data_IF_145977879096
#
_entry.id   IF_145977879096
#
_cell.length_a   1.000
_cell.length_b   1.000
_cell.length_c   1.000
_cell.angle_alpha   90.00
_cell.angle_beta   90.00
_cell.angle_gamma   90.00
#
_symmetry.space_group_name_H-M   'P 1'
#
loop_
_entity.id
_entity.type
_entity.pdbx_description
1 polymer ?
#
# COMPACT_ATOMS: atom_id res chain seq x y z
N UNK A 1 -7.93 17.96 -19.80
CA UNK A 1 -8.82 18.50 -19.32
C UNK A 1 -8.66 17.84 -17.62
N UNK A 2 -8.10 18.46 -17.13
CA UNK A 2 -8.47 17.78 -15.71
C UNK A 2 -9.43 17.35 -14.51
N UNK A 3 -9.98 16.54 -14.61
CA UNK A 3 -11.30 16.55 -13.70
C UNK A 3 -11.43 16.92 -12.29
N UNK A 4 -11.78 17.63 -11.63
CA UNK A 4 -11.44 18.66 -10.21
C UNK A 4 -12.48 18.84 -9.92
N UNK A 5 -12.92 17.92 -8.22
CA UNK A 5 -14.03 17.91 -7.74
C UNK A 5 -13.75 18.21 -6.30
N UNK A 6 -14.50 19.71 -6.19
CA UNK A 6 -14.85 21.12 -5.60
C UNK A 6 -15.58 20.43 -4.53
N UNK A 7 -16.75 19.72 -4.80
CA UNK A 7 -17.99 19.67 -4.14
C UNK A 7 -18.21 18.58 -3.38
N UNK A 8 -18.62 17.73 -2.75
CA UNK A 8 -19.45 16.45 -2.09
C UNK A 8 -20.05 16.00 -3.59
N UNK A 9 -19.36 14.46 -3.66
CA UNK A 9 -20.51 13.80 -4.37
C UNK A 9 -20.26 12.36 -3.97
N UNK A 10 -21.48 11.77 -4.35
CA UNK A 10 -21.41 10.37 -4.09
C UNK A 10 -20.89 9.30 -4.61
N UNK A 11 -20.70 9.80 -5.95
CA UNK A 11 -19.83 8.63 -7.26
C UNK A 11 -19.48 9.84 -8.52
N UNK A 12 -18.67 9.25 -8.59
CA UNK A 12 -17.48 9.51 -9.74
C UNK A 12 -17.58 8.55 -10.53
N UNK A 13 -17.82 8.12 -11.43
CA UNK A 13 -17.48 7.21 -12.68
C UNK A 13 -17.20 7.76 -14.30
N UNK A 14 -15.54 6.91 -14.28
CA UNK A 14 -15.06 7.33 -15.44
C UNK A 14 -14.75 5.89 -16.28
N UNK A 15 -15.57 6.36 -17.75
CA UNK A 15 -15.86 5.02 -18.69
C UNK A 15 -14.96 5.82 -19.47
N UNK A 16 -14.32 7.05 -19.80
CA UNK A 16 -13.89 7.16 -21.45
C UNK A 16 -12.08 7.76 -20.92
N UNK A 17 -11.95 8.13 -21.55
CA UNK A 17 -10.29 8.80 -21.61
C UNK A 17 -10.44 10.33 -20.63
N UNK A 18 -9.91 10.77 -19.56
CA UNK A 18 -9.72 11.66 -19.33
C UNK A 18 -8.22 11.68 -18.81
N UNK A 19 -7.84 13.19 -18.37
CA UNK A 19 -6.58 13.94 -17.71
C UNK A 19 -6.34 13.78 -16.80
N UNK A 20 -6.20 12.98 -16.06
CA UNK A 20 -5.96 12.68 -14.58
C UNK A 20 -7.57 13.42 -13.98
N UNK A 21 -7.81 13.07 -11.90
CA UNK A 21 -8.92 13.15 -11.31
C UNK A 21 -7.85 13.96 -10.17
N UNK A 22 -8.77 15.04 -9.72
CA UNK A 22 -7.97 15.32 -8.43
C UNK A 22 -9.49 15.68 -7.46
N UNK A 23 -9.27 15.05 -6.39
CA UNK A 23 -10.84 15.44 -5.35
C UNK A 23 -10.07 16.15 -4.19
N UNK A 24 -10.87 17.29 -3.65
CA UNK A 24 -10.63 18.25 -2.50
C UNK A 24 -11.79 17.89 -1.38
N UNK A 25 -12.96 16.78 -1.73
CA UNK A 25 -13.79 16.57 -0.73
C UNK A 25 -14.30 14.98 -0.53
N UNK A 26 -14.80 14.87 0.45
CA UNK A 26 -15.30 13.36 0.70
C UNK A 26 -15.97 12.94 -0.62
N UNK A 27 -15.82 11.47 -1.28
CA UNK A 27 -16.67 11.01 -2.39
C UNK A 27 -16.82 9.22 -1.71
N UNK A 28 -18.37 8.58 -1.55
CA UNK A 28 -18.43 7.54 -1.91
C UNK A 28 -18.14 6.44 -2.38
N UNK A 29 -17.60 6.68 -3.72
CA UNK A 29 -17.60 5.87 -5.18
C UNK A 29 -16.57 6.51 -6.08
N UNK A 30 -15.37 6.87 -6.16
CA UNK A 30 -14.70 6.83 -7.53
C UNK A 30 -14.26 5.78 -7.85
N UNK A 31 -14.76 5.70 -9.45
CA UNK A 31 -14.67 4.43 -10.23
C UNK A 31 -14.30 5.12 -11.45
N UNK A 32 -13.25 3.63 -11.78
CA UNK A 32 -12.36 4.07 -13.14
C UNK A 32 -12.42 2.65 -13.50
N UNK A 33 -13.33 2.59 -14.96
CA UNK A 33 -13.14 1.65 -15.86
C UNK A 33 -12.41 1.90 -17.36
N UNK A 34 -12.44 3.10 -17.71
CA UNK A 34 -11.52 3.79 -18.63
C UNK A 34 -10.27 4.02 -18.50
N UNK A 35 -9.96 5.25 -19.36
CA UNK A 35 -8.37 5.71 -19.04
C UNK A 35 -8.40 6.87 -18.43
N UNK A 36 -7.62 6.96 -17.26
CA UNK A 36 -7.11 8.38 -16.48
C UNK A 36 -5.73 8.61 -16.78
N UNK A 37 -5.34 9.25 -17.59
CA UNK A 37 -3.88 9.60 -18.05
C UNK A 37 -3.13 11.36 -17.51
N UNK A 38 -1.77 11.10 -17.03
CA UNK A 38 -1.33 12.29 -16.63
C UNK A 38 -0.08 11.96 -16.81
N UNK A 39 -0.15 13.31 -17.71
CA UNK A 39 1.36 13.81 -18.65
C UNK A 39 2.36 14.01 -17.54
N UNK A 40 2.24 14.92 -16.23
CA UNK A 40 2.87 16.05 -15.77
C UNK A 40 4.25 14.68 -15.10
N UNK A 41 5.34 15.34 -14.88
CA UNK A 41 6.48 14.68 -14.83
C UNK A 41 6.91 15.10 -12.99
N UNK A 42 5.94 16.15 -12.88
CA UNK A 42 6.07 16.64 -11.36
C UNK A 42 5.80 15.71 -10.05
N UNK A 43 6.76 15.23 -9.34
CA UNK A 43 6.06 14.73 -8.36
C UNK A 43 5.05 14.65 -7.04
N UNK A 44 4.59 15.68 -7.19
CA UNK A 44 3.73 15.92 -6.65
C UNK A 44 2.20 15.93 -6.90
N UNK A 45 1.74 15.51 -8.25
CA UNK A 45 0.47 14.94 -8.74
C UNK A 45 1.06 13.37 -9.30
N UNK A 46 -0.49 12.73 -9.88
CA UNK A 46 -0.46 11.59 -10.03
C UNK A 46 -2.19 11.45 -11.36
N UNK A 47 -2.20 10.30 -11.68
CA UNK A 47 -3.04 10.18 -12.22
C UNK A 47 -4.48 10.53 -11.30
N UNK A 48 -4.85 9.89 -10.43
CA UNK A 48 -5.91 10.56 -9.25
C UNK A 48 -5.09 10.78 -8.23
N UNK A 49 -5.57 12.40 -7.66
CA UNK A 49 -5.28 12.81 -6.16
C UNK A 49 -5.95 13.12 -5.51
N UNK A 50 -6.00 12.50 -3.91
CA UNK A 50 -6.86 12.96 -2.89
C UNK A 50 -5.99 14.16 -2.13
N UNK A 51 -6.57 15.00 -2.17
CA UNK A 51 -5.60 15.94 -1.55
C UNK A 51 -6.88 17.04 -0.09
N UNK A 52 -6.04 17.63 0.11
CA UNK A 52 -6.81 17.97 1.71
C UNK A 52 -6.54 19.30 1.73
N UNK A 53 -7.13 20.35 0.89
CA UNK A 53 -6.84 21.96 0.83
C UNK A 53 -7.46 22.19 2.29
N UNK A 54 -6.44 23.16 2.93
CA UNK A 54 -6.38 23.95 3.94
C UNK A 54 -6.62 22.75 4.99
N UNK A 55 -5.52 21.83 5.04
CA UNK A 55 -5.93 21.01 6.30
C UNK A 55 -7.29 20.47 6.53
N UNK A 56 -8.27 20.13 5.41
CA UNK A 56 -9.56 19.96 5.31
C UNK A 56 -9.61 18.24 5.02
N UNK A 57 -9.60 17.30 5.93
CA UNK A 57 -9.86 15.82 6.00
C UNK A 57 -10.55 15.37 4.29
N UNK A 58 -10.50 14.68 3.57
CA UNK A 58 -10.85 14.08 2.51
C UNK A 58 -11.40 12.60 2.62
N UNK A 59 -12.44 12.40 2.70
CA UNK A 59 -12.13 10.89 3.01
C UNK A 59 -13.28 10.11 1.60
N UNK A 60 -12.13 8.83 0.88
CA UNK A 60 -12.86 8.36 -0.42
C UNK A 60 -13.13 6.85 0.10
N UNK A 61 -14.72 6.84 0.24
CA UNK A 61 -15.14 5.33 0.45
C UNK A 61 -14.30 4.30 0.12
N UNK A 62 -14.60 4.41 -1.22
CA UNK A 62 -14.43 3.35 -2.54
C UNK A 62 -13.80 4.00 -3.43
N UNK A 63 -12.03 3.64 -3.85
CA UNK A 63 -11.57 3.64 -4.84
C UNK A 63 -11.50 3.08 -6.06
N UNK A 64 -12.14 2.47 -7.37
CA UNK A 64 -11.68 1.35 -7.76
C UNK A 64 -11.68 1.15 -8.96
N UNK A 65 -10.52 0.63 -9.24
CA UNK A 65 -10.01 0.79 -10.68
C UNK A 65 -9.49 -0.68 -11.27
N UNK A 66 -10.57 -0.74 -12.63
CA UNK A 66 -10.39 -1.85 -13.42
C UNK A 66 -10.41 -1.05 -14.75
N UNK A 67 -10.04 -0.52 -15.26
CA UNK A 67 -9.58 0.25 -16.39
C UNK A 67 -8.34 0.58 -16.47
N UNK A 68 -7.27 2.10 -16.53
CA UNK A 68 -5.81 2.05 -16.83
C UNK A 68 -5.67 3.18 -16.43
N UNK A 69 -4.75 3.12 -15.50
CA UNK A 69 -3.95 4.75 -14.99
C UNK A 69 -2.51 4.86 -15.74
N UNK A 70 -1.99 5.90 -16.32
CA UNK A 70 -1.13 5.95 -17.44
C UNK A 70 -0.31 7.29 -16.59
N UNK A 71 0.56 7.58 -15.78
CA UNK A 71 0.72 8.46 -15.25
C UNK A 71 2.42 8.74 -15.58
N UNK A 72 2.83 9.71 -15.74
CA UNK A 72 4.18 10.29 -16.29
C UNK A 72 4.88 10.69 -14.62
N UNK A 73 3.99 10.67 -13.81
CA UNK A 73 4.61 11.07 -12.22
C UNK A 73 4.01 9.62 -11.18
N UNK A 74 3.27 9.88 -10.30
CA UNK A 74 2.33 8.99 -9.43
C UNK A 74 1.41 8.07 -9.99
N UNK A 75 0.97 6.78 -9.79
CA UNK A 75 -0.56 6.00 -10.14
C UNK A 75 -1.54 6.59 -9.19
N UNK A 76 -1.59 6.81 -7.94
CA UNK A 76 -2.24 7.63 -7.09
C UNK A 76 -1.66 8.25 -6.20
N UNK A 77 -1.64 9.50 -5.70
CA UNK A 77 -1.13 9.96 -4.87
C UNK A 77 -2.48 10.28 -3.89
N UNK A 78 -1.99 10.01 -2.54
CA UNK A 78 -2.98 10.59 -1.30
C UNK A 78 -2.18 11.36 -0.26
N UNK A 79 -2.80 12.95 0.37
CA UNK A 79 -2.48 13.51 0.83
C UNK A 79 -2.69 13.52 2.32
N UNK A 80 -1.54 13.90 3.34
CA UNK A 80 -1.93 13.98 5.06
C UNK A 80 -3.91 14.04 4.95
N UNK A 81 -3.89 13.60 6.22
CA UNK A 81 -5.67 13.70 6.84
C UNK A 81 -6.13 13.43 5.78
N UNK A 82 -5.76 12.50 4.40
CA UNK A 82 -7.14 11.82 3.99
C UNK A 82 -7.40 10.41 4.71
N UNK A 83 -8.49 10.07 3.91
CA UNK A 83 -8.72 8.36 4.46
C UNK A 83 -9.46 7.58 2.94
N UNK A 84 -9.15 6.29 3.06
CA UNK A 84 -9.76 5.70 1.89
C UNK A 84 -9.70 4.44 2.81
N UNK A 85 -11.62 3.92 3.13
CA UNK A 85 -11.82 2.64 2.91
C UNK A 85 -11.42 1.34 1.97
N UNK A 86 -11.69 1.28 1.40
CA UNK A 86 -11.20 0.11 0.23
C UNK A 86 -10.55 1.17 -1.09
N UNK A 87 -9.05 0.81 -1.26
CA UNK A 87 -8.44 0.68 -2.69
C UNK A 87 -8.21 -0.69 -3.19
N UNK A 88 -9.27 -0.41 -4.74
CA UNK A 88 -9.82 -1.86 -5.13
C UNK A 88 -8.90 -1.37 -6.32
N UNK A 89 -7.65 -1.91 -6.93
CA UNK A 89 -7.49 -2.30 -8.28
C UNK A 89 -7.73 -4.05 -8.80
N UNK A 90 -8.29 -3.31 -9.90
CA UNK A 90 -8.08 -5.04 -10.76
C UNK A 90 -8.54 -4.68 -12.44
N UNK A 91 -7.10 -3.29 -12.08
CA UNK A 91 -6.92 -2.84 -13.93
C UNK A 91 -5.49 -2.63 -13.72
N UNK A 92 -5.09 -1.70 -14.74
CA UNK A 92 -3.77 -1.33 -14.79
C UNK A 92 -3.03 -0.07 -14.04
N UNK A 93 -2.08 -0.11 -13.18
CA UNK A 93 -1.76 1.30 -12.68
C UNK A 93 -0.02 1.17 -13.71
N UNK A 94 -0.10 2.19 -14.14
CA UNK A 94 1.59 2.27 -15.32
C UNK A 94 2.06 3.89 -14.48
N UNK A 95 3.08 3.97 -13.70
CA UNK A 95 3.87 5.01 -13.38
C UNK A 95 5.02 4.81 -13.35
N UNK A 96 5.53 6.26 -13.73
CA UNK A 96 6.73 6.38 -13.61
C UNK A 96 7.98 7.14 -12.74
N UNK A 97 6.65 7.03 -11.14
CA UNK A 97 7.52 7.08 -9.84
C UNK A 97 6.93 5.81 -9.12
N UNK A 98 6.43 6.23 -8.27
CA UNK A 98 5.43 5.20 -7.12
C UNK A 98 4.30 4.75 -7.91
N UNK A 99 3.59 3.74 -7.82
CA UNK A 99 2.21 3.15 -8.12
C UNK A 99 1.02 3.67 -7.27
N UNK A 100 1.45 3.59 -5.86
CA UNK A 100 0.66 4.15 -4.48
C UNK A 100 1.91 5.26 -3.94
N UNK A 101 1.30 6.14 -3.77
CA UNK A 101 2.18 7.21 -2.96
C UNK A 101 1.44 8.16 -1.81
N UNK A 102 2.13 8.43 -0.95
CA UNK A 102 1.26 9.67 0.04
C UNK A 102 2.52 10.86 0.35
N UNK A 103 1.87 11.72 0.39
CA UNK A 103 2.23 13.09 0.67
C UNK A 103 2.08 13.82 1.91
N UNK A 104 2.82 14.74 2.69
CA UNK A 104 2.42 15.33 2.92
C UNK A 104 2.65 17.35 2.68
N UNK A 105 1.34 17.76 2.33
CA UNK A 105 1.52 19.31 2.14
C UNK A 105 0.90 20.23 2.96
N UNK A 106 1.93 21.13 3.62
CA UNK A 106 1.75 22.28 4.64
C UNK A 106 2.17 21.84 5.65
N UNK A 107 2.82 22.91 6.44
CA UNK A 107 3.26 23.47 7.91
C UNK A 107 2.05 23.57 8.60
N UNK A 108 1.37 22.08 9.40
CA UNK A 108 0.40 22.33 10.10
C UNK A 108 0.62 20.73 11.41
N UNK A 109 0.88 21.22 12.90
CA UNK A 109 1.03 20.61 14.21
C UNK A 109 0.73 19.45 14.34
N UNK A 110 -0.85 18.91 14.17
CA UNK A 110 -1.00 18.24 14.13
C UNK A 110 -2.06 17.30 13.61
N UNK A 111 -2.04 16.04 14.09
CA UNK A 111 -2.95 15.09 13.11
C UNK A 111 -2.91 14.76 11.81
N UNK A 112 -2.01 14.74 11.32
CA UNK A 112 -1.85 14.78 9.57
C UNK A 112 -1.56 13.32 9.11
N UNK A 113 -2.41 12.10 10.28
CA UNK A 113 -2.33 10.68 9.79
C UNK A 113 -3.35 10.80 8.24
N UNK A 114 -2.49 9.43 7.72
CA UNK A 114 -3.02 9.27 6.60
C UNK A 114 -3.69 7.60 6.87
N UNK A 115 -4.78 7.12 6.85
CA UNK A 115 -5.69 5.78 6.57
C UNK A 115 -6.31 5.05 5.81
N UNK A 116 -5.84 4.09 5.11
CA UNK A 116 -6.30 3.12 4.75
C UNK A 116 -6.75 2.02 4.93
N UNK A 117 -7.66 1.90 5.02
CA UNK A 117 -8.11 0.40 5.63
C UNK A 117 -7.84 -0.45 4.94
N UNK A 118 -8.17 -1.26 3.80
CA UNK A 118 -7.95 -1.71 2.74
C UNK A 118 -7.49 -1.77 1.49
N UNK A 119 -6.12 -2.15 1.45
CA UNK A 119 -5.63 -2.30 -0.47
C UNK A 119 -5.54 -3.56 -0.46
N UNK A 120 -6.46 -3.79 -1.93
CA UNK A 120 -6.94 -4.82 -2.39
C UNK A 120 -6.30 -5.30 -4.08
N UNK A 121 -5.73 -5.59 -4.44
CA UNK A 121 -5.36 -5.77 -5.69
C UNK A 121 -6.29 -7.45 -5.93
N UNK A 122 -7.25 -7.55 -6.99
CA UNK A 122 -7.75 -8.13 -7.72
C UNK A 122 -7.22 -9.20 -8.68
N UNK A 123 -7.32 -10.24 -9.75
CA UNK A 123 -7.08 -11.09 -10.36
C UNK A 123 -6.07 -10.15 -11.32
N UNK A 124 -6.59 -9.67 -11.78
CA UNK A 124 -6.16 -8.91 -12.82
C UNK A 124 -5.56 -7.27 -12.30
N UNK A 125 -5.45 -7.10 -11.09
CA UNK A 125 -4.20 -5.82 -11.36
C UNK A 125 -3.06 -6.16 -11.56
N UNK A 126 -2.30 -4.86 -12.45
CA UNK A 126 -1.19 -4.57 -13.12
C UNK A 126 -0.33 -3.43 -12.14
N UNK A 127 0.46 -3.79 -11.59
CA UNK A 127 1.17 -2.13 -10.83
C UNK A 127 2.17 -2.43 -11.41
N UNK A 128 2.65 -1.34 -12.44
CA UNK A 128 3.86 -1.21 -13.08
C UNK A 128 4.53 0.18 -12.56
N UNK A 129 5.45 0.33 -11.19
CA UNK A 129 5.95 1.32 -10.93
C UNK A 129 7.37 1.29 -11.48
N UNK A 130 7.83 2.64 -11.85
CA UNK A 130 9.65 2.44 -11.92
C UNK A 130 10.15 2.32 -10.43
N UNK A 131 9.81 2.99 -9.51
CA UNK A 131 10.65 3.25 -8.43
C UNK A 131 9.73 2.23 -7.23
N UNK A 132 8.87 2.40 -6.27
CA UNK A 132 7.77 1.39 -5.85
C UNK A 132 5.84 1.21 -6.40
N UNK A 133 5.86 0.14 -6.61
CA UNK A 133 4.79 -0.10 -6.73
C UNK A 133 3.70 0.43 -5.34
N UNK A 134 3.68 -0.09 -4.39
CA UNK A 134 3.20 0.51 -2.90
C UNK A 134 4.00 1.06 -2.23
N UNK A 135 3.94 2.65 -1.95
CA UNK A 135 5.13 3.09 -1.35
C UNK A 135 4.36 3.85 -0.03
N UNK A 136 4.68 2.92 0.97
CA UNK A 136 4.59 3.11 2.61
C UNK A 136 4.97 4.24 3.29
N UNK A 137 5.54 5.54 2.69
CA UNK A 137 6.57 6.42 3.11
C UNK A 137 5.43 7.82 3.15
N UNK A 138 5.79 8.98 3.76
CA UNK A 138 5.51 9.85 3.14
C UNK A 138 6.70 10.63 3.09
N UNK A 139 6.39 11.13 1.38
CA UNK A 139 7.24 11.85 0.98
C UNK A 139 6.60 13.56 0.69
N UNK A 140 7.41 13.97 0.78
CA UNK A 140 7.81 15.36 1.25
C UNK A 140 8.27 16.65 2.73
N UNK A 141 8.51 17.50 2.87
CA UNK A 141 9.36 18.13 4.12
C UNK A 141 8.59 18.99 4.57
N UNK A 142 7.58 18.88 4.91
CA UNK A 142 6.54 19.23 6.18
C UNK A 142 6.08 19.26 7.56
N UNK A 143 6.13 18.08 7.77
CA UNK A 143 5.84 17.46 9.15
C UNK A 143 6.41 16.53 9.68
N UNK A 144 6.79 16.91 11.09
CA UNK A 144 7.44 15.33 11.83
C UNK A 144 6.54 15.12 12.80
N UNK A 145 5.54 14.78 12.49
CA UNK A 145 4.18 13.57 13.25
C UNK A 145 3.23 12.93 11.83
N UNK A 146 3.59 12.96 10.94
CA UNK A 146 3.24 12.39 9.81
C UNK A 146 3.18 10.69 10.02
N UNK A 147 2.43 10.02 10.03
CA UNK A 147 2.48 8.93 9.80
C UNK A 147 1.26 8.19 8.81
N UNK A 148 2.13 6.89 8.19
CA UNK A 148 0.52 6.31 7.03
C UNK A 148 0.08 5.22 7.99
N UNK A 149 -0.91 4.15 7.69
CA UNK A 149 -1.97 3.31 8.42
C UNK A 149 -2.51 3.15 7.15
N UNK A 150 -2.24 1.24 6.92
CA UNK A 150 -2.74 0.71 6.33
C UNK A 150 -3.28 -0.71 7.01
N UNK A 151 -4.56 -0.65 7.04
CA UNK A 151 -5.22 -1.84 7.69
C UNK A 151 -4.49 -3.56 6.74
N UNK A 152 -5.05 -3.63 5.89
CA UNK A 152 -4.67 -4.62 5.06
C UNK A 152 -4.03 -4.55 3.41
N UNK A 153 -3.66 -5.49 3.12
CA UNK A 153 -2.85 -5.22 1.60
C UNK A 153 -2.91 -6.61 0.99
N UNK A 154 -4.01 -7.00 0.30
CA UNK A 154 -4.13 -7.81 -0.27
C UNK A 154 -3.98 -8.37 -1.28
N UNK A 155 -3.40 -8.74 -2.14
CA UNK A 155 -2.67 -9.31 -3.39
C UNK A 155 -3.49 -10.50 -3.83
N UNK A 156 -4.50 -10.85 -4.50
CA UNK A 156 -5.03 -12.24 -5.00
C UNK A 156 -4.06 -12.65 -6.16
N UNK A 157 -4.60 -13.90 -6.22
CA UNK A 157 -3.90 -14.73 -6.89
C UNK A 157 -3.98 -14.17 -8.64
N UNK A 158 -2.91 -14.22 -9.54
CA UNK A 158 -2.79 -13.27 -10.50
C UNK A 158 -2.40 -12.15 -10.56
N UNK A 159 -2.38 -11.07 -9.55
CA UNK A 159 -2.31 -9.87 -9.34
C UNK A 159 -1.08 -9.84 -9.56
N UNK A 160 -0.22 -8.64 -10.62
CA UNK A 160 1.18 -8.11 -10.36
C UNK A 160 1.33 -7.35 -9.98
N UNK A 161 2.56 -6.87 -9.12
CA UNK A 161 2.86 -5.60 -8.25
C UNK A 161 4.31 -5.79 -8.77
N UNK A 162 4.33 -4.78 -9.30
CA UNK A 162 6.30 -4.89 -9.85
C UNK A 162 6.32 -2.89 -9.98
N UNK A 163 7.81 -3.05 -8.51
CA UNK A 163 8.75 -1.57 -8.78
C UNK A 163 9.57 -1.60 -9.10
N UNK A 164 10.35 -0.57 -9.76
CA UNK A 164 11.97 -0.77 -10.11
C UNK A 164 13.18 -0.76 -8.82
N UNK A 165 12.60 -0.38 -7.93
CA UNK A 165 13.28 -0.56 -6.38
C UNK A 165 12.67 -1.68 -6.15
N UNK A 166 11.28 -1.36 -5.37
CA UNK A 166 10.36 -2.40 -4.48
C UNK A 166 9.12 -2.55 -4.50
N UNK A 167 8.72 -3.87 -4.67
CA UNK A 167 7.32 -3.74 -5.04
C UNK A 167 6.31 -2.78 -3.45
N UNK A 168 6.49 -3.70 -2.60
CA UNK A 168 6.19 -2.84 -1.67
C UNK A 168 7.05 -2.52 -1.00
N UNK A 169 7.22 -1.29 -0.36
CA UNK A 169 8.26 -0.10 0.36
C UNK A 169 7.54 0.14 1.83
N UNK A 170 7.62 -0.20 2.71
CA UNK A 170 7.02 0.64 4.25
C UNK A 170 8.74 1.26 4.49
N UNK A 171 8.49 2.62 4.72
CA UNK A 171 9.70 3.63 5.10
C UNK A 171 9.35 4.09 6.87
N UNK A 172 9.98 4.15 7.51
CA UNK A 172 10.17 4.55 9.05
C UNK A 172 9.50 6.04 8.39
N UNK A 173 7.93 6.66 9.59
CA UNK A 173 7.79 7.74 9.41
C UNK A 173 8.68 8.58 10.03
N UNK A 174 8.45 10.02 9.51
CA UNK A 174 9.69 11.27 9.86
C UNK A 174 9.32 11.09 11.49
N UNK A 175 8.71 10.96 12.15
CA UNK A 175 8.32 11.31 13.17
C UNK A 175 9.31 10.16 14.38
N UNK A 176 9.28 8.63 13.90
CA UNK A 176 10.48 8.10 14.33
C UNK A 176 11.91 8.10 14.28
N UNK A 177 11.80 8.66 12.63
CA UNK A 177 13.33 9.15 11.99
C UNK A 177 13.83 10.30 12.93
N UNK A 178 13.02 11.33 13.32
CA UNK A 178 13.55 12.30 13.72
C UNK A 178 13.82 12.35 15.73
N UNK A 179 12.71 11.33 16.50
CA UNK A 179 12.93 10.91 17.48
C UNK A 179 13.66 9.88 18.15
N UNK A 180 14.50 9.66 17.07
CA UNK A 180 15.72 8.39 17.26
C UNK A 180 14.96 6.98 17.60
N UNK A 181 14.19 6.74 17.25
CA UNK A 181 12.98 5.62 16.71
C UNK A 181 11.97 5.75 18.21
N UNK A 182 11.26 6.41 18.00
CA UNK A 182 10.32 7.03 19.39
C UNK A 182 9.31 7.10 18.38
N UNK A 183 7.89 7.38 18.79
CA UNK A 183 6.99 8.13 18.37
C UNK A 183 6.19 7.06 17.53
N UNK A 184 5.08 7.64 16.31
CA UNK A 184 4.33 6.82 15.71
C UNK A 184 4.91 6.60 14.12
N UNK A 185 4.88 5.22 13.82
CA UNK A 185 5.42 4.88 12.74
C UNK A 185 4.31 4.71 11.55
N UNK A 186 5.34 4.64 10.57
CA UNK A 186 4.40 4.62 8.98
C UNK A 186 3.77 2.58 9.65
N UNK A 187 2.70 1.98 9.65
CA UNK A 187 2.15 0.89 9.84
C UNK A 187 1.53 0.08 8.92
N UNK A 188 1.81 -1.20 8.39
CA UNK A 188 0.67 -2.08 7.91
C UNK A 188 0.36 -3.03 8.70
N UNK A 189 -1.28 -3.13 8.54
CA UNK A 189 -1.75 -4.48 9.62
C UNK A 189 -1.08 -5.74 8.48
N UNK A 190 -2.01 -6.81 8.45
CA UNK A 190 -1.67 -7.77 7.47
C UNK A 190 -1.42 -7.90 6.18
N UNK A 191 -0.02 -8.49 5.62
CA UNK A 191 0.28 -8.36 3.82
C UNK A 191 0.15 -9.63 3.83
N UNK A 192 -1.35 -10.07 2.68
CA UNK A 192 -1.32 -11.44 2.13
C UNK A 192 -1.05 -11.16 0.58
N UNK A 193 -0.12 -12.05 0.22
CA UNK A 193 0.32 -12.29 -0.87
C UNK A 193 0.10 -13.91 -1.52
N UNK A 194 -1.33 -14.02 -2.55
CA UNK A 194 -1.65 -14.80 -3.61
C UNK A 194 -1.15 -14.83 -4.93
N UNK A 195 -0.83 -13.35 -5.03
CA UNK A 195 0.04 -12.56 -5.95
C UNK A 195 1.25 -13.10 -6.51
N UNK A 196 1.89 -12.07 -7.59
CA UNK A 196 3.52 -11.78 -7.66
C UNK A 196 3.83 -9.91 -6.93
N UNK A 197 4.71 -10.12 -5.98
CA UNK A 197 5.58 -9.02 -5.68
C UNK A 197 6.39 -9.18 -6.26
N UNK A 198 7.32 -8.46 -7.27
CA UNK A 198 8.47 -8.08 -7.49
C UNK A 198 8.68 -6.90 -7.34
N UNK A 199 10.60 -6.78 -6.71
CA UNK A 199 11.35 -5.31 -6.52
C UNK A 199 12.35 -5.59 -7.55
N UNK A 200 12.48 -4.47 -7.68
CA UNK A 200 14.20 -4.35 -9.10
C UNK A 200 15.41 -4.18 -8.29
N UNK A 201 15.33 -3.19 -7.89
CA UNK A 201 17.23 -3.13 -7.22
C UNK A 201 16.77 -2.79 -5.80
N UNK A 202 15.83 -3.65 -4.80
CA UNK A 202 15.72 -3.86 -3.62
C UNK A 202 14.39 -5.35 -3.75
N UNK A 203 14.35 -5.30 -2.76
CA UNK A 203 13.45 -6.52 -2.42
C UNK A 203 11.78 -6.57 -2.93
N UNK A 204 11.12 -7.51 -3.20
CA UNK A 204 9.37 -7.13 -3.47
C UNK A 204 8.90 -6.80 -2.40
N UNK A 205 9.15 -7.32 -0.90
CA UNK A 205 8.81 -6.43 -0.02
C UNK A 205 10.06 -5.72 0.98
N UNK A 206 9.82 -4.57 1.45
CA UNK A 206 11.15 -3.96 2.08
C UNK A 206 10.32 -2.95 3.19
N UNK A 207 10.44 -3.73 4.38
CA UNK A 207 10.05 -3.11 5.67
C UNK A 207 11.21 -2.30 6.30
N UNK A 208 11.26 -0.85 6.89
CA UNK A 208 11.69 -0.46 7.42
C UNK A 208 10.79 0.42 8.54
N UNK A 209 9.74 0.14 8.61
CA UNK A 209 8.34 0.43 9.38
C UNK A 209 7.89 -0.70 10.22
N UNK A 210 6.36 -0.63 10.31
CA UNK A 210 5.78 -1.53 11.01
C UNK A 210 5.02 -2.24 10.35
N UNK A 211 5.03 -3.79 10.49
CA UNK A 211 4.16 -4.79 9.90
C UNK A 211 3.43 -5.05 11.36
N UNK A 212 2.15 -5.33 11.17
CA UNK A 212 1.53 -6.12 12.28
C UNK A 212 0.50 -7.49 12.11
N UNK A 213 0.46 -8.35 12.54
CA UNK A 213 -0.76 -9.40 12.84
C UNK A 213 -2.28 -8.84 12.92
N UNK A 214 -3.17 -9.40 12.09
CA UNK A 214 -4.66 -8.62 12.48
C UNK A 214 -5.20 -9.00 13.42
N UNK A 215 -4.49 -10.15 14.33
CA UNK A 215 -5.03 -10.02 15.53
C UNK A 215 -4.67 -8.37 16.56
N UNK A 216 -3.47 -7.58 15.96
CA UNK A 216 -3.42 -6.47 17.03
C UNK A 216 -4.40 -5.14 16.97
N UNK A 217 -5.42 -5.80 16.38
CA UNK A 217 -7.02 -5.14 16.79
C UNK A 217 -7.41 -5.61 17.71
N UNK A 218 -6.97 -4.73 18.93
CA UNK A 218 -7.85 -4.84 20.29
C UNK A 218 -8.87 -5.62 20.43
N UNK A 219 -9.08 -6.75 21.66
CA UNK A 219 -10.23 -7.15 21.44
C UNK A 219 -11.83 -7.05 21.71
N UNK A 220 -12.02 -5.71 21.64
CA UNK A 220 -13.37 -4.86 21.56
C UNK A 220 -14.60 -4.79 20.50
N UNK A 221 -14.18 -4.72 19.58
CA UNK A 221 -14.67 -4.57 18.25
C UNK A 221 -15.41 -5.41 17.34
N UNK A 222 -16.23 -6.41 17.39
CA UNK A 222 -16.46 -7.01 16.36
C UNK A 222 -16.07 -6.36 15.18
N UNK A 223 -15.16 -6.40 14.72
CA UNK A 223 -15.00 -5.53 13.22
C UNK A 223 -15.89 -6.64 11.92
N UNK A 224 -16.99 -5.83 11.22
CA UNK A 224 -17.74 -6.73 10.49
C UNK A 224 -16.78 -7.39 9.68
N UNK A 225 -17.33 -8.79 9.69
CA UNK A 225 -16.67 -9.59 8.55
C UNK A 225 -16.37 -9.28 6.99
N UNK A 226 -14.81 -9.06 6.68
CA UNK A 226 -14.95 -8.76 5.18
C UNK A 226 -15.17 -10.27 4.56
N UNK A 227 -15.96 -10.19 3.44
CA UNK A 227 -16.41 -11.70 2.87
C UNK A 227 -15.29 -12.18 2.44
N UNK A 228 -14.14 -12.05 2.70
CA UNK A 228 -12.28 -12.95 2.26
C UNK A 228 -12.28 -13.28 3.59
N UNK A 229 -12.70 -13.11 4.77
CA UNK A 229 -11.82 -13.63 5.89
C UNK A 229 -12.48 -14.84 6.30
N UNK A 230 -13.90 -15.16 5.40
CA UNK A 230 -13.89 -16.77 6.39
C UNK A 230 -13.43 -17.63 5.70
N UNK A 231 -12.51 -17.88 5.08
CA UNK A 231 -11.76 -18.95 4.90
C UNK A 231 -10.08 -18.83 5.46
N UNK A 232 -9.80 -18.12 6.79
CA UNK A 232 -8.53 -17.63 7.10
C UNK A 232 -8.29 -18.24 8.47
N UNK A 233 -7.61 -19.44 8.98
CA UNK A 233 -7.69 -19.95 10.21
C UNK A 233 -6.91 -19.33 11.18
N UNK A 234 -7.09 -19.71 12.12
CA UNK A 234 -6.98 -18.51 13.53
C UNK A 234 -5.44 -18.98 13.17
N UNK A 235 -4.01 -19.67 12.97
CA UNK A 235 -2.75 -19.33 12.71
C UNK A 235 -2.30 -18.37 12.05
N UNK A 236 -3.51 -18.37 10.56
CA UNK A 236 -3.52 -17.13 9.74
C UNK A 236 -3.83 -15.75 9.54
N UNK A 237 -4.45 -15.87 10.65
CA UNK A 237 -4.67 -14.60 11.46
C UNK A 237 -3.76 -13.58 12.48
N UNK A 238 -2.56 -14.62 12.82
CA UNK A 238 -1.56 -14.24 13.86
C UNK A 238 -0.28 -13.85 12.92
N UNK A 239 -0.59 -14.30 11.32
CA UNK A 239 0.22 -13.82 10.54
C UNK A 239 0.40 -12.41 10.34
N UNK A 240 1.71 -11.42 10.36
CA UNK A 240 2.07 -9.94 10.21
C UNK A 240 2.19 -10.29 8.09
N UNK A 241 2.73 -10.79 7.64
CA UNK A 241 3.42 -11.86 6.17
C UNK A 241 2.27 -12.98 6.60
N UNK A 242 1.74 -13.16 5.31
CA UNK A 242 0.79 -14.59 4.69
C UNK A 242 0.82 -14.37 3.19
N UNK A 243 2.08 -15.66 2.85
CA UNK A 243 2.35 -16.14 1.81
C UNK A 243 1.40 -17.17 1.32
N UNK A 244 0.25 -17.04 -0.32
CA UNK A 244 -0.54 -18.45 0.17
C UNK A 244 0.48 -19.10 -0.91
N UNK A 245 -0.22 -20.37 -1.58
CA UNK A 245 0.26 -21.18 -2.33
C UNK A 245 0.89 -20.79 -3.84
N UNK A 246 0.42 -19.80 -4.38
CA UNK A 246 0.56 -19.31 -5.17
C UNK A 246 1.79 -18.09 -5.34
N UNK A 247 1.56 -17.67 -3.95
CA UNK A 247 2.10 -16.60 -3.73
C UNK A 247 3.67 -16.20 -4.45
N UNK A 248 4.30 -15.05 -4.86
CA UNK A 248 5.58 -14.98 -5.55
C UNK A 248 6.01 -13.49 -4.86
N UNK A 249 7.36 -13.58 -3.91
CA UNK A 249 7.61 -12.32 -3.47
C UNK A 249 9.51 -12.42 -4.38
N UNK A 250 9.59 -11.50 -5.24
CA UNK A 250 11.02 -11.86 -5.69
C UNK A 250 11.55 -10.59 -5.90
N UNK A 251 13.12 -10.23 -6.70
CA UNK A 251 13.62 -9.49 -6.71
C UNK A 251 14.15 -9.78 -8.05
N UNK A 252 14.51 -8.73 -8.50
CA UNK A 252 15.88 -8.62 -10.08
C UNK A 252 16.99 -8.83 -10.06
N UNK A 253 17.28 -8.05 -8.61
CA UNK A 253 18.90 -8.02 -8.43
C UNK A 253 19.59 -9.11 -7.21
N UNK A 254 18.66 -10.09 -7.46
CA UNK A 254 19.02 -11.46 -6.56
C UNK A 254 19.35 -10.95 -5.13
N UNK A 255 18.68 -9.73 -4.80
CA UNK A 255 18.37 -9.48 -3.00
C UNK A 255 17.01 -10.68 -2.85
N UNK A 256 16.81 -10.55 -1.19
CA UNK A 256 15.73 -11.43 -0.73
C UNK A 256 14.43 -10.45 -1.50
N UNK A 257 13.55 -11.36 -1.42
CA UNK A 257 11.76 -11.63 -1.73
C UNK A 257 11.17 -10.23 -0.88
N UNK A 258 11.80 -10.70 1.08
CA UNK A 258 11.23 -10.02 1.60
C UNK A 258 12.75 -9.40 2.26
N UNK A 259 12.71 -7.96 2.73
CA UNK A 259 13.91 -7.57 3.81
C UNK A 259 13.17 -6.85 4.89
N UNK A 260 13.42 -6.92 5.87
CA UNK A 260 13.14 -6.76 7.07
C UNK A 260 15.01 -5.95 7.53
N UNK A 261 14.57 -4.31 7.73
CA UNK A 261 16.00 -3.66 7.63
C UNK A 261 15.87 -2.55 8.62
N UNK A 262 16.80 -1.75 9.10
CA UNK A 262 17.23 -0.66 10.09
C UNK A 262 16.31 -0.84 11.20
N UNK A 263 15.38 -0.32 11.67
CA UNK A 263 14.06 -0.04 12.76
C UNK A 263 13.24 -1.24 12.61
N UNK A 264 12.46 -1.45 11.05
CA UNK A 264 11.55 -2.43 10.67
C UNK A 264 11.13 -3.46 11.72
N UNK A 265 9.87 -3.52 11.96
CA UNK A 265 9.23 -4.46 13.21
C UNK A 265 8.19 -5.36 12.17
N UNK A 266 8.24 -6.36 12.36
CA UNK A 266 7.75 -7.47 11.66
C UNK A 266 6.98 -8.03 13.39
N UNK A 267 5.49 -7.48 13.95
CA UNK A 267 4.95 -7.86 15.24
C UNK A 267 3.69 -9.29 14.36
N UNK A 268 4.16 -10.12 14.68
CA UNK A 268 3.37 -11.23 13.76
C UNK A 268 3.87 -12.23 13.29
N UNK A 269 3.37 -13.20 13.13
CA UNK A 269 4.21 -14.57 12.03
C UNK A 269 4.51 -14.73 10.42
N UNK A 270 5.22 -14.83 10.51
CA UNK A 270 5.31 -14.61 8.61
C UNK A 270 5.53 -16.33 8.45
N UNK A 271 3.96 -16.68 7.60
CA UNK A 271 3.66 -17.63 7.13
C UNK A 271 4.15 -17.74 5.76
N UNK A 272 4.90 -18.29 5.55
CA UNK A 272 5.07 -19.33 3.73
C UNK A 272 4.47 -20.32 3.93
N UNK A 273 3.21 -20.68 2.68
CA UNK A 273 2.39 -22.11 2.51
C UNK A 273 3.07 -22.18 0.70
N UNK A 274 3.78 -21.27 0.04
CA UNK A 274 3.72 -21.07 -1.62
C UNK A 274 4.93 -22.02 -1.77
N UNK A 275 4.35 -22.65 -3.04
CA UNK A 275 4.87 -24.02 -3.81
C UNK A 275 6.75 -22.64 -4.15
N UNK A 276 6.54 -21.77 -4.09
CA UNK A 276 7.73 -21.21 -4.78
C UNK A 276 8.58 -20.74 -3.43
N UNK A 277 10.19 -20.77 -4.05
CA UNK A 277 11.16 -20.07 -3.10
C UNK A 277 10.97 -19.01 -1.96
N UNK A 278 10.76 -18.88 -1.13
CA UNK A 278 10.83 -17.16 -0.62
C UNK A 278 12.38 -16.86 0.03
N UNK A 279 12.71 -16.14 -0.21
CA UNK A 279 13.89 -15.34 0.60
C UNK A 279 13.59 -14.64 1.44
N UNK A 280 13.92 -14.22 2.30
CA UNK A 280 13.99 -13.42 4.08
C UNK A 280 15.09 -12.97 4.08
N UNK A 281 15.78 -11.50 4.58
CA UNK A 281 16.70 -10.89 4.68
C UNK A 281 16.22 -10.56 6.07
N UNK A 282 17.24 -10.70 7.35
CA UNK A 282 16.11 -9.72 8.43
C UNK A 282 17.50 -9.01 9.47
N UNK A 283 17.13 -8.11 9.30
CA UNK A 283 18.66 -7.07 10.19
C UNK A 283 17.36 -6.19 11.01
N UNK A 284 16.15 -6.18 10.76
CA UNK A 284 15.48 -6.03 11.56
C UNK A 284 14.86 -6.04 13.29
N UNK A 285 13.71 -6.12 13.80
CA UNK A 285 13.01 -7.56 14.51
C UNK A 285 11.85 -7.86 13.98
N UNK A 286 11.97 -9.33 14.22
CA UNK A 286 10.73 -10.20 14.02
C UNK A 286 10.23 -10.52 15.50
N UNK A 287 8.97 -10.37 15.68
CA UNK A 287 8.72 -11.17 17.11
C UNK A 287 7.64 -11.89 17.29
N UNK A 288 7.07 -12.42 15.84
CA UNK A 288 6.48 -13.75 15.82
C UNK A 288 6.74 -15.11 15.12
N UNK A 289 7.00 -16.11 14.96
CA UNK A 289 7.00 -17.18 14.09
C UNK A 289 7.83 -17.04 12.84
N UNK A 290 8.75 -17.99 12.48
CA UNK A 290 9.04 -17.86 10.88
C UNK A 290 8.60 -19.18 10.46
N UNK A 291 7.73 -19.34 9.81
CA UNK A 291 7.07 -20.93 9.04
C UNK A 291 7.31 -21.27 7.56
N UNK A 292 7.38 -22.06 7.29
CA UNK A 292 7.44 -22.56 5.77
C UNK A 292 6.27 -23.94 6.00
N UNK A 293 5.11 -23.86 5.47
CA UNK A 293 4.44 -25.14 5.33
C UNK A 293 3.57 -25.38 3.79
N UNK A 294 4.42 -24.66 2.66
CA UNK A 294 4.09 -25.32 2.02
C UNK A 294 5.28 -25.95 1.39
N UNK A 295 5.44 -26.31 -0.27
CA UNK A 295 5.83 -27.73 -0.56
C UNK A 295 7.39 -26.68 -1.75
N UNK A 296 6.89 -25.22 -1.18
CA UNK A 296 8.37 -24.38 -1.22
C UNK A 296 9.51 -24.17 -0.81
N UNK A 297 10.77 -23.71 -0.79
CA UNK A 297 11.33 -23.42 -0.11
C UNK A 297 11.43 -21.90 0.98
N UNK A 298 12.02 -21.89 2.24
CA UNK A 298 12.04 -20.47 3.09
C UNK A 298 13.46 -20.26 3.24
N UNK A 299 14.14 -19.55 2.81
CA UNK A 299 15.86 -19.22 3.25
C UNK A 299 15.91 -18.10 4.05
N UNK A 300 16.01 -17.99 5.20
CA UNK A 300 16.41 -17.05 5.93
C UNK A 300 17.99 -16.64 6.09
#
# INVERSE_FOLDING_TARGET
>A
MKVLIVVFINTFINTGLISGVRTFRDITYLINTGTIKSTTTDENYAAIDIRSPNATPVNVQNLIDTGSLDSQSQGILIETRSSITNLYNNGTIKAQKDGITFISEGKTNNNNNIKIENIILGKNSDIQATKNAINVDVIGDFSTQTSVSIGLINIQEGAKVSGGQAGIKIGQSQEVKNSNGTGKDNTVGQIIVAGEVKGGSEGGIVNEGTIKASENKSSSKRSRRSLDESQQSDEESKAAILIKESGQITSTSGKAGIINKDKGKIEGNIISKSSNTISLENQGSVTGNISNSGTGNLMI
#
